data_IF_051757013786
#
_entry.id   IF_051757013786
#
_cell.length_a   1.000
_cell.length_b   1.000
_cell.length_c   1.000
_cell.angle_alpha   90.00
_cell.angle_beta   90.00
_cell.angle_gamma   90.00
#
_symmetry.space_group_name_H-M   'P 1'
#
loop_
_entity.id
_entity.type
_entity.pdbx_description
1 polymer ?
#
# COMPACT_ATOMS: atom_id res chain seq x y z
N UNK A 1 -24.31 1.65 -29.83
CA UNK A 1 -24.52 0.74 -29.83
C UNK A 1 -23.04 0.29 -29.52
N UNK A 2 -23.09 -0.64 -28.07
CA UNK A 2 -21.14 -1.05 -28.27
C UNK A 2 -21.30 -2.27 -29.83
N UNK A 3 -20.32 -2.00 -30.82
CA UNK A 3 -20.03 -2.52 -31.56
C UNK A 3 -19.06 -3.91 -31.14
N UNK A 4 -19.68 -4.74 -30.85
CA UNK A 4 -18.88 -6.24 -29.90
C UNK A 4 -16.81 -6.44 -30.17
N UNK A 5 -16.56 -7.50 -30.83
CA UNK A 5 -15.26 -8.15 -30.63
C UNK A 5 -15.30 -7.62 -31.96
N UNK A 6 -14.55 -7.00 -32.52
CA UNK A 6 -13.80 -6.16 -33.64
C UNK A 6 -12.55 -6.98 -34.35
N UNK A 7 -12.21 -7.57 -35.18
CA UNK A 7 -11.06 -8.24 -36.15
C UNK A 7 -10.78 -7.38 -36.84
N UNK A 8 -9.18 -7.96 -37.38
CA UNK A 8 -8.06 -6.92 -38.26
C UNK A 8 -8.74 -7.45 -39.72
N UNK A 9 -8.65 -6.75 -41.12
CA UNK A 9 -9.18 -7.78 -42.19
C UNK A 9 -8.02 -8.13 -42.43
N UNK A 10 -7.99 -9.68 -42.45
CA UNK A 10 -6.73 -10.15 -43.34
C UNK A 10 -7.20 -10.62 -44.75
N UNK A 11 -6.25 -10.89 -45.74
CA UNK A 11 -6.91 -11.50 -46.92
C UNK A 11 -7.59 -12.80 -46.99
N UNK A 12 -7.52 -13.77 -46.16
CA UNK A 12 -8.75 -14.93 -46.09
C UNK A 12 -10.10 -14.60 -45.31
N UNK A 13 -10.38 -13.25 -44.61
CA UNK A 13 -11.54 -12.87 -44.35
C UNK A 13 -11.98 -11.48 -45.79
N UNK A 14 -11.26 -11.05 -46.24
CA UNK A 14 -11.07 -10.65 -47.57
C UNK A 14 -11.83 -11.01 -48.63
N UNK A 15 -11.14 -11.88 -48.95
CA UNK A 15 -11.26 -12.85 -50.21
C UNK A 15 -12.97 -13.73 -49.83
N UNK A 16 -12.96 -14.14 -48.27
CA UNK A 16 -14.67 -14.56 -48.10
C UNK A 16 -15.80 -13.83 -48.59
N UNK A 17 -15.45 -12.91 -48.12
CA UNK A 17 -16.30 -10.98 -48.21
C UNK A 17 -16.77 -11.24 -49.52
N UNK A 18 -15.42 -10.89 -50.24
CA UNK A 18 -16.04 -10.24 -51.33
C UNK A 18 -16.73 -11.44 -52.31
N UNK A 19 -16.44 -12.87 -52.11
CA UNK A 19 -17.21 -14.33 -52.50
C UNK A 19 -18.54 -14.09 -51.96
N UNK A 20 -18.97 -13.94 -50.45
CA UNK A 20 -19.91 -13.56 -50.14
C UNK A 20 -21.12 -12.97 -50.54
N UNK A 21 -20.43 -11.69 -50.94
CA UNK A 21 -20.58 -10.12 -51.99
C UNK A 21 -21.48 -11.20 -53.22
N UNK A 22 -20.98 -12.28 -53.98
CA UNK A 22 -21.26 -12.29 -55.30
C UNK A 22 -22.30 -13.42 -55.15
N UNK A 23 -22.28 -14.08 -54.10
CA UNK A 23 -23.07 -15.65 -54.08
C UNK A 23 -24.71 -15.17 -53.78
N UNK A 24 -25.64 -14.88 -54.57
CA UNK A 24 -27.10 -15.02 -55.07
C UNK A 24 -27.76 -16.04 -54.60
N UNK A 25 -27.65 -17.15 -54.45
CA UNK A 25 -28.20 -18.53 -54.24
C UNK A 25 -28.65 -18.83 -52.48
N UNK A 26 -27.56 -18.16 -51.84
CA UNK A 26 -27.63 -18.79 -50.19
C UNK A 26 -27.91 -17.56 -49.19
N UNK A 27 -27.04 -16.31 -49.76
CA UNK A 27 -27.43 -15.43 -48.90
C UNK A 27 -28.52 -14.34 -49.21
N UNK A 28 -28.95 -13.48 -48.35
CA UNK A 28 -30.32 -12.65 -48.53
C UNK A 28 -29.68 -11.41 -49.34
N UNK A 29 -30.27 -10.44 -49.41
CA UNK A 29 -29.58 -8.61 -50.18
C UNK A 29 -29.01 -8.27 -49.51
N UNK A 30 -29.29 -8.55 -47.94
CA UNK A 30 -29.15 -7.43 -46.83
C UNK A 30 -27.41 -7.98 -46.32
N UNK A 31 -27.22 -9.15 -46.61
CA UNK A 31 -25.85 -9.41 -45.70
C UNK A 31 -25.34 -9.71 -46.88
N UNK A 32 -25.24 -9.74 -48.26
CA UNK A 32 -24.64 -9.33 -49.11
C UNK A 32 -23.93 -7.72 -49.59
N UNK A 33 -24.64 -6.89 -49.06
CA UNK A 33 -24.81 -5.63 -49.18
C UNK A 33 -23.68 -5.50 -47.93
N UNK A 34 -23.94 -6.29 -46.54
CA UNK A 34 -23.22 -6.13 -45.68
C UNK A 34 -21.45 -6.79 -46.01
N UNK A 35 -21.72 -8.03 -46.70
CA UNK A 35 -20.32 -8.70 -46.97
C UNK A 35 -19.66 -7.30 -47.80
N UNK A 36 -20.14 -6.62 -48.81
CA UNK A 36 -19.23 -5.87 -50.19
C UNK A 36 -19.12 -4.93 -49.19
N UNK A 37 -19.74 -4.36 -48.02
CA UNK A 37 -19.68 -2.62 -47.13
C UNK A 37 -18.22 -3.33 -46.40
N UNK A 38 -18.09 -4.66 -45.98
CA UNK A 38 -17.33 -5.02 -45.20
C UNK A 38 -15.97 -5.47 -45.82
N UNK A 39 -15.93 -5.90 -46.78
CA UNK A 39 -14.73 -5.94 -47.54
C UNK A 39 -14.09 -4.57 -48.07
N UNK A 40 -14.30 -3.62 -47.78
CA UNK A 40 -13.10 -2.50 -48.02
C UNK A 40 -12.66 -2.08 -46.52
N UNK A 41 -13.56 -2.09 -45.39
CA UNK A 41 -12.86 -1.67 -44.17
C UNK A 41 -11.74 -3.26 -43.96
N UNK A 42 -10.72 -2.16 -43.41
CA UNK A 42 -9.38 -2.70 -42.43
C UNK A 42 -9.79 -3.61 -41.30
N UNK A 43 -10.86 -3.10 -40.53
CA UNK A 43 -11.41 -3.80 -39.25
C UNK A 43 -12.98 -4.03 -39.36
N UNK A 44 -13.34 -5.23 -38.65
CA UNK A 44 -14.67 -6.65 -39.55
C UNK A 44 -15.31 -6.44 -37.70
N UNK A 45 -16.52 -6.24 -37.42
CA UNK A 45 -16.90 -6.38 -36.40
C UNK A 45 -17.53 -8.13 -36.92
N UNK A 46 -17.10 -8.75 -35.39
CA UNK A 46 -16.96 -10.24 -35.58
C UNK A 46 -18.30 -10.91 -35.62
N UNK A 47 -19.12 -10.40 -35.06
CA UNK A 47 -20.60 -10.26 -35.08
C UNK A 47 -21.45 -10.65 -36.64
N UNK A 48 -21.13 -9.04 -37.21
CA UNK A 48 -21.45 -9.75 -39.11
C UNK A 48 -20.78 -10.45 -39.64
N UNK A 49 -19.31 -10.66 -39.14
CA UNK A 49 -18.53 -11.90 -40.41
C UNK A 49 -19.35 -13.16 -39.97
N UNK A 50 -19.98 -13.50 -38.38
CA UNK A 50 -20.59 -15.05 -38.15
C UNK A 50 -21.40 -15.04 -38.91
N UNK A 51 -22.47 -13.82 -38.71
CA UNK A 51 -23.94 -13.87 -39.56
C UNK A 51 -23.80 -14.38 -40.96
N UNK A 52 -22.91 -13.80 -41.87
CA UNK A 52 -22.65 -14.05 -43.32
C UNK A 52 -21.88 -15.68 -43.11
N UNK A 53 -21.18 -16.01 -42.14
CA UNK A 53 -20.79 -17.23 -42.34
C UNK A 53 -21.57 -18.44 -41.80
N UNK A 54 -22.50 -18.31 -40.93
CA UNK A 54 -23.63 -18.38 -40.42
C UNK A 54 -24.50 -18.90 -41.64
N UNK A 55 -24.63 -17.82 -42.21
CA UNK A 55 -26.01 -17.98 -43.55
C UNK A 55 -25.65 -18.82 -44.85
N UNK A 56 -24.01 -19.56 -45.03
CA UNK A 56 -23.79 -20.05 -45.94
C UNK A 56 -24.25 -21.61 -45.77
N UNK A 57 -24.29 -22.74 -46.55
CA UNK A 57 -24.56 -23.81 -46.57
C UNK A 57 -23.44 -24.17 -45.78
N UNK A 58 -23.36 -25.60 -45.32
CA UNK A 58 -22.08 -26.74 -44.70
C UNK A 58 -20.95 -26.92 -45.62
N UNK A 59 -21.39 -27.23 -46.58
CA UNK A 59 -20.58 -27.54 -47.76
C UNK A 59 -20.06 -26.20 -48.06
N UNK A 60 -19.83 -25.33 -48.17
CA UNK A 60 -19.40 -24.27 -48.62
C UNK A 60 -18.62 -23.39 -47.67
N UNK A 61 -18.84 -23.27 -46.32
CA UNK A 61 -18.46 -22.73 -45.40
C UNK A 61 -17.18 -22.63 -45.43
N UNK A 62 -16.10 -21.83 -45.39
CA UNK A 62 -14.65 -21.89 -45.34
C UNK A 62 -14.60 -22.64 -43.85
N UNK A 63 -12.89 -23.19 -43.16
CA UNK A 63 -12.67 -23.46 -41.98
C UNK A 63 -12.72 -22.22 -40.93
N UNK A 64 -12.98 -21.99 -40.22
CA UNK A 64 -13.15 -20.85 -39.04
C UNK A 64 -11.59 -20.82 -38.82
N UNK A 65 -10.90 -21.60 -38.69
CA UNK A 65 -9.21 -21.40 -38.34
C UNK A 65 -8.61 -20.98 -39.37
N UNK A 66 -8.82 -21.65 -40.61
CA UNK A 66 -8.11 -20.71 -41.52
C UNK A 66 -8.62 -19.51 -42.45
N UNK A 67 -10.35 -19.34 -41.65
CA UNK A 67 -10.71 -17.71 -42.56
C UNK A 67 -10.18 -16.66 -40.97
N UNK A 68 -10.01 -16.96 -40.14
CA UNK A 68 -8.89 -16.60 -39.01
C UNK A 68 -8.34 -16.86 -38.45
N UNK A 69 -7.02 -17.14 -39.53
CA UNK A 69 -5.84 -16.95 -39.45
C UNK A 69 -5.16 -15.56 -39.68
N UNK A 70 -4.14 -15.73 -38.88
CA UNK A 70 -3.43 -14.34 -38.86
C UNK A 70 -4.43 -12.87 -38.29
N UNK A 71 -5.65 -13.13 -37.65
CA UNK A 71 -5.92 -12.10 -37.75
C UNK A 71 -6.35 -11.74 -36.25
N UNK A 72 -6.57 -10.75 -35.89
CA UNK A 72 -6.08 -9.92 -34.47
C UNK A 72 -6.78 -8.86 -33.65
N UNK A 73 -7.13 -8.88 -32.98
CA UNK A 73 -8.28 -8.68 -32.10
C UNK A 73 -7.97 -7.21 -32.12
N UNK A 74 -8.88 -5.86 -32.22
CA UNK A 74 -9.04 -4.58 -32.48
C UNK A 74 -9.51 -4.50 -30.90
N UNK A 75 -8.83 -4.00 -30.15
CA UNK A 75 -8.86 -3.33 -28.77
C UNK A 75 -9.09 -1.81 -28.77
N UNK A 76 -10.20 -1.56 -28.66
CA UNK A 76 -10.57 0.10 -28.38
C UNK A 76 -9.80 0.58 -26.67
N UNK A 77 -8.97 0.86 -26.45
CA UNK A 77 -8.51 1.34 -25.41
C UNK A 77 -9.73 2.09 -24.68
N UNK A 78 -10.03 2.19 -22.93
CA UNK A 78 -10.99 2.98 -22.25
C UNK A 78 -10.43 4.36 -23.23
N UNK A 79 -11.67 5.15 -22.55
CA UNK A 79 -10.60 6.91 -22.67
C UNK A 79 -9.99 6.65 -21.75
N UNK A 80 -8.94 7.45 -21.57
CA UNK A 80 -7.86 7.46 -20.52
C UNK A 80 -8.54 7.99 -19.54
N UNK A 81 -8.41 7.80 -18.48
CA UNK A 81 -8.78 8.60 -17.08
C UNK A 81 -8.35 9.83 -16.78
N UNK A 82 -8.91 11.23 -16.92
CA UNK A 82 -8.68 12.40 -16.80
C UNK A 82 -8.39 12.26 -15.14
N UNK A 83 -7.26 12.71 -14.66
CA UNK A 83 -6.80 13.19 -13.44
C UNK A 83 -7.91 14.45 -12.67
N UNK A 84 -8.14 14.02 -11.63
CA UNK A 84 -9.18 15.36 -10.95
C UNK A 84 -7.96 16.71 -10.91
N UNK A 85 -8.04 18.05 -10.48
CA UNK A 85 -7.27 18.97 -10.40
C UNK A 85 -7.04 18.64 -9.16
N UNK A 86 -7.84 17.95 -8.01
CA UNK A 86 -7.32 18.01 -6.65
C UNK A 86 -6.18 16.50 -6.79
N UNK A 87 -6.64 15.75 -7.60
CA UNK A 87 -5.58 14.75 -7.45
C UNK A 87 -4.14 15.03 -7.51
N UNK A 88 -3.97 16.05 -8.77
CA UNK A 88 -2.98 16.43 -9.40
C UNK A 88 -2.63 17.46 -8.07
N UNK A 89 -2.59 18.13 -7.80
CA UNK A 89 -3.09 19.26 -6.71
C UNK A 89 -1.70 18.37 -5.33
N UNK A 90 -2.57 17.40 -4.59
CA UNK A 90 -1.98 16.20 -3.91
C UNK A 90 -0.94 15.32 -4.50
N UNK A 91 -0.63 14.93 -5.73
CA UNK A 91 0.67 14.35 -5.96
C UNK A 91 1.94 15.23 -6.31
N UNK A 92 1.59 16.46 -6.86
CA UNK A 92 2.75 17.41 -6.69
C UNK A 92 2.88 18.10 -5.55
N UNK A 93 2.00 18.08 -4.32
CA UNK A 93 2.57 17.94 -2.79
C UNK A 93 3.71 17.11 -2.21
N UNK A 94 3.21 15.94 -2.83
CA UNK A 94 3.93 14.56 -2.28
C UNK A 94 5.64 14.70 -2.96
N UNK A 95 4.89 15.56 -4.28
CA UNK A 95 6.66 15.57 -5.00
C UNK A 95 7.01 16.23 -4.24
N UNK A 96 6.77 17.20 -3.99
CA UNK A 96 7.71 18.57 -3.41
C UNK A 96 8.23 18.09 -1.74
N UNK A 97 7.29 17.37 -1.08
CA UNK A 97 8.02 16.70 0.40
C UNK A 97 9.00 15.52 -0.08
N UNK A 98 8.96 14.57 -1.32
CA UNK A 98 10.30 14.07 -1.46
C UNK A 98 11.54 14.75 -1.91
N UNK A 99 10.97 15.60 -2.99
CA UNK A 99 12.17 16.81 -3.33
C UNK A 99 12.89 17.67 -1.55
N UNK A 100 12.09 18.10 -0.89
CA UNK A 100 12.74 18.46 -0.18
C UNK A 100 13.64 17.49 1.41
N UNK A 101 12.99 16.05 1.26
CA UNK A 101 13.84 15.44 1.99
C UNK A 101 14.55 14.85 1.26
N UNK A 102 14.87 14.56 -0.03
CA UNK A 102 16.12 14.58 -0.66
C UNK A 102 17.17 15.34 -0.33
N UNK A 103 16.55 16.89 -0.31
CA UNK A 103 17.45 18.05 0.00
C UNK A 103 17.78 17.98 1.51
N UNK A 104 17.19 17.52 2.06
CA UNK A 104 17.89 17.39 3.89
C UNK A 104 18.57 16.80 3.86
N UNK A 105 18.70 15.64 2.91
CA UNK A 105 19.47 14.71 3.04
C UNK A 105 21.03 15.10 2.62
N UNK A 106 20.81 15.61 1.15
CA UNK A 106 22.43 16.04 0.80
C UNK A 106 23.06 17.11 1.87
N UNK A 107 22.25 18.09 2.78
CA UNK A 107 22.63 19.23 3.45
C UNK A 107 22.67 18.56 4.91
N UNK A 108 22.91 17.00 4.83
CA UNK A 108 22.62 16.51 6.62
C UNK A 108 24.44 17.05 7.17
N UNK A 109 25.45 16.62 6.34
CA UNK A 109 26.81 16.45 6.49
C UNK A 109 27.50 17.84 6.55
N UNK A 110 26.81 18.31 6.03
CA UNK A 110 27.08 20.32 6.12
C UNK A 110 26.71 21.08 7.40
N UNK A 111 25.10 20.80 7.58
CA UNK A 111 24.70 21.57 8.30
C UNK A 111 24.79 20.88 9.81
N UNK A 112 24.96 21.36 10.96
CA UNK A 112 26.01 21.20 12.29
C UNK A 112 24.35 20.91 12.96
N UNK A 113 24.47 19.39 12.64
CA UNK A 113 23.51 18.72 13.63
C UNK A 113 22.90 19.62 14.89
N UNK A 114 21.29 20.01 15.01
CA UNK A 114 20.70 20.47 15.88
C UNK A 114 20.27 19.22 16.50
N UNK A 115 20.53 19.24 18.30
CA UNK A 115 19.66 17.86 18.75
C UNK A 115 18.69 18.00 18.60
N UNK A 116 17.74 17.60 17.86
CA UNK A 116 16.51 18.00 17.24
C UNK A 116 15.71 16.76 18.73
N UNK A 117 15.64 18.11 19.29
CA UNK A 117 15.01 17.47 20.84
C UNK A 117 13.16 17.52 20.56
N UNK A 118 12.49 16.33 19.88
CA UNK A 118 11.41 15.65 18.73
C UNK A 118 11.08 15.94 20.20
N UNK A 119 9.84 16.88 19.87
CA UNK A 119 8.20 16.28 20.90
C UNK A 119 7.93 14.97 20.51
N UNK A 120 7.65 14.16 19.90
CA UNK A 120 7.60 13.37 20.10
C UNK A 120 8.01 12.10 21.29
N UNK A 121 9.32 12.57 21.78
CA UNK A 121 9.92 11.84 22.71
C UNK A 121 9.03 11.77 24.34
N UNK A 122 8.44 12.97 24.28
CA UNK A 122 7.51 13.50 25.41
C UNK A 122 6.26 12.03 25.89
N UNK A 123 6.00 11.86 24.42
CA UNK A 123 4.43 11.19 24.45
C UNK A 123 4.87 9.36 24.31
N UNK A 124 5.73 9.09 23.53
CA UNK A 124 6.39 8.04 23.96
C UNK A 124 7.16 7.73 25.49
N UNK A 125 7.60 8.94 25.94
CA UNK A 125 8.37 8.13 27.30
C UNK A 125 7.25 8.69 28.62
N UNK A 126 6.17 9.57 28.07
CA UNK A 126 5.05 8.86 28.86
C UNK A 126 4.26 7.66 29.21
N UNK A 127 3.84 6.85 27.64
CA UNK A 127 3.48 6.09 27.67
C UNK A 127 4.09 5.15 27.73
N UNK A 128 5.62 5.03 27.77
CA UNK A 128 6.01 4.44 28.41
C UNK A 128 6.55 4.09 29.81
N UNK A 129 6.57 5.22 30.25
CA UNK A 129 6.41 5.38 32.14
C UNK A 129 5.17 5.29 32.66
N UNK A 130 4.29 5.51 31.86
CA UNK A 130 2.65 5.06 32.66
C UNK A 130 2.76 3.42 32.63
N UNK A 131 3.17 2.84 31.35
CA UNK A 131 2.88 1.11 31.26
C UNK A 131 4.63 0.72 32.05
N UNK A 132 5.17 1.00 32.46
CA UNK A 132 6.13 0.39 33.65
C UNK A 132 5.93 1.19 34.26
N UNK A 133 5.27 1.45 34.93
CA UNK A 133 4.43 2.05 36.86
C UNK A 133 2.86 0.84 36.86
N UNK A 134 2.53 0.35 35.84
CA UNK A 134 1.03 -0.52 35.56
C UNK A 134 1.98 -2.01 35.68
N UNK A 135 3.09 -2.34 35.14
CA UNK A 135 3.94 -3.38 35.26
C UNK A 135 4.50 -3.85 36.45
N UNK A 136 4.87 -2.72 37.38
CA UNK A 136 5.94 -3.04 38.55
C UNK A 136 4.25 -3.13 39.48
N UNK A 137 3.47 -2.48 39.64
CA UNK A 137 2.42 -2.71 40.60
C UNK A 137 1.89 -3.62 40.34
N UNK A 138 1.29 -4.45 39.36
CA UNK A 138 1.26 -5.97 38.79
C UNK A 138 2.34 -7.12 39.20
N UNK A 139 3.17 -6.88 38.79
CA UNK A 139 4.43 -7.72 39.67
C UNK A 139 4.46 -7.65 41.10
N UNK A 140 4.70 -6.38 41.79
CA UNK A 140 4.63 -6.18 43.40
C UNK A 140 3.08 -6.85 43.91
N UNK A 141 1.88 -6.72 43.19
CA UNK A 141 1.23 -7.82 43.73
C UNK A 141 0.87 -9.14 43.45
N UNK A 142 1.18 -9.59 42.46
CA UNK A 142 1.43 -11.17 42.33
C UNK A 142 2.55 -11.73 43.20
N UNK A 143 3.98 -10.57 43.84
CA UNK A 143 5.30 -11.25 44.61
C UNK A 143 4.35 -10.99 46.03
N UNK A 144 3.60 -9.88 46.24
CA UNK A 144 3.01 -10.04 47.50
C UNK A 144 2.05 -10.77 47.72
N UNK A 145 1.29 -11.10 46.79
CA UNK A 145 0.60 -12.49 47.13
C UNK A 145 1.00 -13.84 47.03
N UNK A 146 1.63 -14.10 46.54
CA UNK A 146 1.99 -15.36 46.12
C UNK A 146 3.41 -15.81 47.78
N UNK A 147 4.28 -14.30 48.17
CA UNK A 147 4.66 -14.56 49.29
C UNK A 147 3.93 -15.01 50.57
N UNK A 148 2.83 -14.64 50.46
CA UNK A 148 1.40 -14.51 51.97
C UNK A 148 1.31 -15.70 51.45
N UNK A 149 0.57 -15.92 50.48
CA UNK A 149 0.22 -16.87 50.12
C UNK A 149 1.22 -18.29 50.58
N UNK A 150 2.38 -18.41 50.58
CA UNK A 150 3.36 -19.26 51.03
C UNK A 150 3.68 -19.06 52.20
N UNK A 151 3.74 -18.23 53.07
CA UNK A 151 3.72 -18.06 54.70
C UNK A 151 2.12 -18.42 55.22
N UNK A 152 0.79 -17.64 54.60
CA UNK A 152 -0.31 -18.41 55.62
C UNK A 152 -1.12 -19.18 55.80
N UNK A 153 -0.71 -20.11 54.63
CA UNK A 153 -1.50 -21.08 53.81
C UNK A 153 -2.70 -20.93 52.76
N UNK A 154 -3.75 -21.69 52.66
CA UNK A 154 -4.97 -21.20 51.66
C UNK A 154 -5.87 -19.86 52.35
N UNK A 155 -5.70 -19.06 53.11
CA UNK A 155 -6.92 -17.95 53.51
C UNK A 155 -6.96 -16.90 52.89
N UNK A 156 -7.94 -16.61 51.66
CA UNK A 156 -8.08 -15.36 50.92
C UNK A 156 -7.84 -14.42 51.38
N UNK A 157 -7.91 -13.88 52.31
CA UNK A 157 -8.21 -12.63 53.01
C UNK A 157 -6.22 -12.37 53.24
N UNK A 158 -5.83 -13.38 53.71
CA UNK A 158 -4.23 -13.40 54.25
C UNK A 158 -3.78 -12.84 52.64
N UNK A 159 -3.86 -13.43 51.70
CA UNK A 159 -3.35 -13.29 50.57
C UNK A 159 -3.48 -12.45 49.74
N UNK A 160 -4.95 -11.84 50.09
CA UNK A 160 -5.25 -10.39 49.36
C UNK A 160 -4.57 -9.25 50.16
N UNK A 161 -4.59 -9.10 51.59
CA UNK A 161 -3.73 -8.26 52.23
C UNK A 161 -2.12 -8.30 52.19
N UNK A 162 -1.55 -9.81 51.71
CA UNK A 162 -0.25 -9.87 50.94
C UNK A 162 0.25 -8.97 49.64
N UNK A 163 -1.01 -8.99 49.13
CA UNK A 163 -0.86 -8.25 47.75
C UNK A 163 -1.28 -7.00 47.77
N UNK A 164 -1.79 -6.56 48.61
CA UNK A 164 -1.84 -4.67 49.18
C UNK A 164 -0.64 -4.52 49.65
N UNK A 165 0.34 -5.33 50.31
CA UNK A 165 1.39 -4.80 50.92
C UNK A 165 2.37 -4.80 50.10
N UNK A 166 2.88 -5.79 49.09
CA UNK A 166 3.34 -6.04 47.95
C UNK A 166 2.99 -4.67 46.66
N UNK A 167 1.39 -4.01 46.52
CA UNK A 167 1.75 -2.82 46.12
C UNK A 167 2.37 -1.93 46.28
N UNK A 168 2.07 -1.83 47.79
CA UNK A 168 2.87 -0.57 48.61
C UNK A 168 4.17 -0.92 48.45
N UNK A 169 4.69 -1.73 48.52
CA UNK A 169 6.42 -2.41 48.58
C UNK A 169 6.73 -1.73 46.92
N UNK A 170 6.27 -2.16 45.99
CA UNK A 170 6.11 -2.12 44.31
C UNK A 170 6.01 -0.26 43.89
N UNK A 171 4.82 0.44 44.87
CA UNK A 171 5.33 1.85 44.38
C UNK A 171 6.38 2.54 45.29
N UNK A 172 7.10 1.91 46.05
CA UNK A 172 8.37 2.36 46.82
C UNK A 172 9.32 2.39 45.91
N UNK A 173 9.33 0.51 45.17
CA UNK A 173 10.72 0.74 44.72
C UNK A 173 10.44 1.12 43.45
N UNK A 174 9.26 1.62 43.12
CA UNK A 174 9.18 2.31 41.75
C UNK A 174 9.54 3.74 42.02
N UNK A 175 9.34 4.13 42.83
CA UNK A 175 9.69 5.68 43.43
C UNK A 175 11.75 5.71 43.48
N UNK A 176 11.88 4.69 43.81
CA UNK A 176 13.59 4.41 43.93
C UNK A 176 14.07 4.85 42.49
N UNK A 177 13.75 3.94 41.87
CA UNK A 177 13.75 3.21 40.46
C UNK A 177 13.74 4.91 39.47
N UNK A 178 12.84 5.26 40.24
CA UNK A 178 12.41 6.75 39.21
C UNK A 178 13.33 7.75 39.37
N UNK A 179 14.15 8.24 40.81
CA UNK A 179 15.34 8.72 41.44
C UNK A 179 16.10 8.29 40.70
N UNK A 180 16.73 7.17 40.80
CA UNK A 180 17.55 6.67 39.89
C UNK A 180 18.07 6.66 38.50
N UNK A 181 16.79 6.56 37.45
CA UNK A 181 16.60 6.84 36.76
C UNK A 181 17.09 8.03 36.39
N UNK A 182 16.34 9.17 36.91
CA UNK A 182 16.54 10.53 36.60
C UNK A 182 17.66 11.11 36.64
N UNK A 183 18.63 10.42 38.08
CA UNK A 183 19.84 11.50 38.11
C UNK A 183 20.49 10.59 37.00
N UNK A 184 20.51 9.34 36.64
CA UNK A 184 21.01 9.35 35.35
C UNK A 184 21.13 10.16 34.18
N UNK A 185 19.81 10.19 33.73
CA UNK A 185 19.75 11.19 32.65
C UNK A 185 20.33 12.67 33.06
N UNK A 186 20.22 12.95 34.21
CA UNK A 186 20.70 14.23 34.72
C UNK A 186 22.24 14.58 34.84
N UNK A 187 22.96 13.24 34.89
CA UNK A 187 24.28 13.18 35.08
C UNK A 187 25.00 12.73 33.61
N UNK A 188 24.04 12.39 32.84
CA UNK A 188 24.82 11.91 31.27
C UNK A 188 24.36 13.15 30.96
N UNK A 189 23.61 14.29 30.50
CA UNK A 189 23.45 15.87 30.34
C UNK A 189 24.37 16.44 30.19
N UNK A 190 24.50 16.65 32.06
CA UNK A 190 25.98 16.96 32.51
C UNK A 190 26.96 17.05 31.90
N UNK A 191 27.46 15.94 31.61
CA UNK A 191 28.93 14.99 31.17
C UNK A 191 28.68 15.75 29.74
N UNK A 192 27.69 15.44 28.61
CA UNK A 192 27.98 16.20 27.54
C UNK A 192 27.85 17.66 27.22
N UNK A 193 27.54 18.88 28.39
CA UNK A 193 27.32 19.88 28.34
C UNK A 193 28.89 20.12 29.00
N UNK A 194 29.77 19.93 29.64
CA UNK A 194 30.90 19.29 30.06
C UNK A 194 31.92 19.36 28.94
N UNK A 195 32.30 18.44 27.98
CA UNK A 195 32.67 17.74 27.03
C UNK A 195 32.53 18.42 26.27
N UNK A 196 31.58 19.16 25.88
CA UNK A 196 31.30 20.47 24.75
C UNK A 196 32.30 21.79 25.08
N UNK A 197 31.99 21.86 26.26
CA UNK A 197 32.66 23.53 26.99
C UNK A 197 34.16 23.19 26.57
N UNK A 198 34.43 22.00 27.47
CA UNK A 198 36.20 21.60 26.66
C UNK A 198 36.57 21.51 25.95
N UNK A 199 35.66 21.27 24.66
CA UNK A 199 36.17 21.30 23.83
C UNK A 199 36.15 22.89 22.74
N UNK A 200 35.85 23.59 22.95
CA UNK A 200 35.28 25.31 22.10
C UNK A 200 36.39 26.17 23.15
N UNK A 201 37.00 25.82 24.65
CA UNK A 201 37.64 26.49 25.40
C UNK A 201 39.38 26.28 24.78
N UNK A 202 39.55 24.69 24.25
CA UNK A 202 40.89 24.01 23.69
C UNK A 202 41.30 24.91 22.21
N UNK A 203 40.45 25.40 21.30
CA UNK A 203 40.02 25.91 19.52
C UNK A 203 40.35 27.14 20.42
N UNK A 204 40.35 27.94 20.66
CA UNK A 204 40.65 29.57 21.17
C UNK A 204 41.96 29.88 21.86
N UNK A 205 42.79 28.57 21.98
CA UNK A 205 44.29 28.87 22.68
C UNK A 205 45.13 28.16 21.58
#
# INVERSE_FOLDING_TARGET
>A
MADGLVISSTDPIRSFLVAASGDRDHLSDELRILAASLSVLSSVPYKSLRSIWCALPVSSRPSLRVLLDGSDFVFTSPKPRVKSEELKARLQKLAELVEQREYTELVKDVVPKKDDTEPFSSYKDQIGFGLHVVLVMFTGYLVGYATFRALFNHNPIMNAAGGILGLVGGMLLETVLFIIRASTKDMVKNNATSSASRLKIKKHQ
#
